data_IF_654444836626
#
_entry.id   IF_654444836626
#
_cell.length_a   1.000
_cell.length_b   1.000
_cell.length_c   1.000
_cell.angle_alpha   90.00
_cell.angle_beta   90.00
_cell.angle_gamma   90.00
#
_symmetry.space_group_name_H-M   'P 1'
#
loop_
_entity.id
_entity.type
_entity.pdbx_description
1 polymer ?
#
# COMPACT_ATOMS: atom_id res chain seq x y z
N UNK A 1 -1.07 10.52 25.43
CA UNK A 1 -0.48 9.24 25.17
C UNK A 1 0.11 8.92 24.08
N UNK A 2 1.95 8.62 24.16
CA UNK A 2 2.69 8.39 23.40
C UNK A 2 2.67 7.40 22.59
N UNK A 3 2.49 7.40 21.11
CA UNK A 3 2.39 6.32 20.33
C UNK A 3 3.42 6.22 19.41
N UNK A 4 4.29 4.69 18.92
CA UNK A 4 5.47 4.14 18.10
C UNK A 4 4.49 4.51 17.25
N UNK A 5 5.47 4.72 15.98
CA UNK A 5 4.62 4.62 14.63
C UNK A 5 5.62 4.16 13.62
N UNK A 6 5.64 2.68 13.29
CA UNK A 6 6.67 1.54 13.03
C UNK A 6 6.97 1.80 10.90
N UNK A 7 7.63 2.22 10.66
CA UNK A 7 7.62 1.96 9.27
C UNK A 7 6.69 3.82 8.65
N UNK A 8 7.40 4.48 9.54
CA UNK A 8 7.43 5.87 9.76
C UNK A 8 7.55 6.68 8.07
N UNK A 9 8.77 6.14 7.75
CA UNK A 9 9.38 6.99 6.37
C UNK A 9 8.78 6.38 5.35
N UNK A 10 7.65 5.39 5.23
CA UNK A 10 6.55 4.94 4.47
C UNK A 10 5.31 5.93 4.31
N UNK A 11 4.62 5.09 3.22
CA UNK A 11 3.48 5.93 2.80
C UNK A 11 2.89 6.10 3.91
N UNK A 12 2.11 5.06 4.64
CA UNK A 12 0.64 4.78 5.56
C UNK A 12 1.65 5.18 7.01
N UNK A 13 2.74 4.78 7.72
CA UNK A 13 3.21 5.14 8.51
C UNK A 13 3.71 7.03 8.48
N UNK A 14 4.18 7.27 7.45
CA UNK A 14 4.18 8.95 6.93
C UNK A 14 3.56 9.77 7.47
N UNK A 15 1.86 9.30 6.62
CA UNK A 15 0.92 9.69 6.94
C UNK A 15 -0.02 9.55 8.41
N UNK A 16 0.49 8.22 8.85
CA UNK A 16 -0.63 8.51 10.61
C UNK A 16 0.45 9.46 11.17
N UNK A 17 1.68 9.34 10.59
CA UNK A 17 2.76 10.56 11.83
C UNK A 17 2.37 12.07 11.72
N UNK A 18 1.84 12.33 10.05
CA UNK A 18 1.83 13.77 10.06
C UNK A 18 0.25 13.83 10.69
N UNK A 19 -0.38 13.25 10.05
CA UNK A 19 -2.64 13.03 11.31
C UNK A 19 -2.48 13.40 12.71
N UNK A 20 -1.63 11.93 13.01
CA UNK A 20 -1.48 12.57 14.55
C UNK A 20 -1.14 13.61 15.46
N UNK A 21 0.25 13.71 14.90
CA UNK A 21 1.13 14.84 15.24
C UNK A 21 0.06 15.83 14.80
N UNK A 22 -0.16 16.53 13.63
CA UNK A 22 -1.50 17.74 13.87
C UNK A 22 -2.44 17.49 13.86
N UNK A 23 -3.15 16.38 14.64
CA UNK A 23 -4.67 16.75 15.26
C UNK A 23 -4.08 17.07 16.43
N UNK A 24 -2.89 16.20 17.39
CA UNK A 24 -3.07 16.49 18.49
C UNK A 24 -3.15 15.53 18.98
N UNK A 25 -3.34 14.35 18.55
CA UNK A 25 -4.32 13.29 19.41
C UNK A 25 -2.85 12.41 19.97
N UNK A 26 -1.75 12.34 19.41
CA UNK A 26 -0.55 12.09 20.34
C UNK A 26 0.64 12.34 20.02
N UNK A 27 1.32 12.48 20.88
CA UNK A 27 2.96 12.97 21.13
C UNK A 27 3.36 11.22 20.10
N UNK A 28 4.31 11.81 19.11
CA UNK A 28 4.37 10.54 18.01
C UNK A 28 5.94 10.28 18.10
N UNK A 29 6.48 8.81 18.06
CA UNK A 29 7.78 8.48 17.68
C UNK A 29 7.65 7.72 16.46
N UNK A 30 8.42 8.69 16.06
CA UNK A 30 8.37 7.66 14.41
C UNK A 30 9.41 7.15 13.97
N UNK A 31 9.21 5.64 14.17
CA UNK A 31 9.77 4.39 14.07
C UNK A 31 10.91 4.19 12.82
N UNK A 32 12.16 4.55 12.39
CA UNK A 32 12.23 4.17 11.30
C UNK A 32 13.65 3.11 10.94
N UNK A 33 13.57 2.80 9.92
CA UNK A 33 15.22 1.92 9.92
C UNK A 33 16.08 2.70 9.84
N UNK A 34 16.16 3.47 8.97
CA UNK A 34 17.66 4.33 8.80
C UNK A 34 16.85 5.85 8.86
N UNK A 35 17.58 6.98 9.61
CA UNK A 35 17.11 7.96 9.59
C UNK A 35 17.21 8.96 8.40
N UNK A 36 18.12 8.39 7.18
CA UNK A 36 19.13 9.58 6.60
C UNK A 36 17.33 9.42 5.78
N UNK A 37 16.39 8.59 5.55
CA UNK A 37 15.51 8.42 4.53
C UNK A 37 14.18 8.97 4.87
N UNK A 38 14.72 10.23 6.17
CA UNK A 38 13.04 10.64 6.59
C UNK A 38 12.54 12.34 6.11
N UNK A 39 13.13 12.85 5.05
CA UNK A 39 13.01 13.96 4.51
C UNK A 39 11.54 14.30 4.41
N UNK A 40 10.63 13.33 4.45
CA UNK A 40 9.09 13.56 4.50
C UNK A 40 8.48 14.26 5.95
N UNK A 41 9.61 13.94 6.94
CA UNK A 41 9.29 13.76 8.59
C UNK A 41 10.17 15.06 8.70
N UNK A 42 10.77 15.34 8.55
CA UNK A 42 11.99 16.98 9.07
C UNK A 42 11.05 17.95 9.21
N UNK A 43 10.20 17.89 8.54
CA UNK A 43 9.40 19.50 8.59
C UNK A 43 8.41 19.48 9.80
N UNK A 44 8.20 17.91 10.78
CA UNK A 44 7.36 17.11 11.99
C UNK A 44 8.37 18.06 12.88
N UNK A 45 7.85 18.46 14.16
CA UNK A 45 8.24 18.43 15.42
C UNK A 45 8.30 17.28 16.20
N UNK A 46 8.77 15.94 15.68
CA UNK A 46 8.34 14.73 16.12
C UNK A 46 9.69 14.01 16.56
N UNK A 47 9.40 12.89 17.68
CA UNK A 47 10.55 12.63 18.33
C UNK A 47 10.82 11.29 16.70
N UNK A 48 12.06 11.08 16.08
CA UNK A 48 12.40 10.10 15.22
C UNK A 48 13.33 8.88 16.25
N UNK A 49 13.20 7.98 15.72
CA UNK A 49 14.30 6.91 16.27
C UNK A 49 14.80 5.71 15.59
N UNK A 50 15.51 5.01 15.63
CA UNK A 50 16.03 3.84 15.06
C UNK A 50 14.78 2.80 15.89
N UNK A 51 14.57 2.24 14.52
CA UNK A 51 13.11 0.95 14.62
C UNK A 51 13.59 -0.05 13.81
N UNK A 52 14.66 -0.65 13.72
CA UNK A 52 14.77 -1.94 12.63
C UNK A 52 13.99 -3.13 13.26
N UNK A 53 13.00 -3.57 12.80
CA UNK A 53 12.54 -4.92 12.84
C UNK A 53 13.29 -6.05 13.36
N UNK A 54 14.44 -6.28 13.04
CA UNK A 54 15.17 -7.08 13.47
C UNK A 54 16.44 -6.93 14.06
N UNK A 55 16.02 -5.68 15.13
CA UNK A 55 17.40 -5.18 15.86
C UNK A 55 16.71 -4.95 17.25
N UNK A 56 16.80 -6.28 18.35
CA UNK A 56 15.94 -6.38 19.52
C UNK A 56 16.41 -5.15 20.48
N UNK A 57 17.51 -4.22 19.99
CA UNK A 57 17.83 -3.43 21.01
C UNK A 57 17.24 -2.05 20.57
N UNK A 58 17.12 -2.15 19.32
CA UNK A 58 16.19 -0.33 18.49
C UNK A 58 15.29 -0.54 18.84
N UNK A 59 14.38 -2.36 18.83
CA UNK A 59 12.76 -2.14 19.27
C UNK A 59 12.55 -1.89 20.91
N UNK A 60 13.43 -2.42 21.89
CA UNK A 60 13.15 -2.20 22.87
C UNK A 60 13.70 -0.25 23.59
N UNK A 61 14.52 0.29 23.23
CA UNK A 61 14.81 2.11 23.05
C UNK A 61 13.63 2.33 22.81
N UNK A 62 13.36 2.21 21.23
CA UNK A 62 12.32 2.69 20.37
C UNK A 62 10.53 2.29 21.71
N UNK A 63 10.10 1.54 22.43
CA UNK A 63 9.20 1.15 23.37
C UNK A 63 9.15 1.99 24.56
N UNK A 64 10.40 2.15 24.56
CA UNK A 64 10.65 3.16 26.60
C UNK A 64 9.28 4.40 26.23
N UNK A 65 8.78 4.40 27.73
CA UNK A 65 8.24 5.42 27.54
C UNK A 65 6.75 5.48 26.20
N UNK A 66 6.32 3.96 25.78
CA UNK A 66 5.41 4.45 24.96
C UNK A 66 4.16 3.38 25.19
N UNK A 67 3.19 4.36 25.10
CA UNK A 67 1.58 3.90 25.87
C UNK A 67 1.24 2.94 24.77
N UNK A 68 1.48 3.15 23.59
CA UNK A 68 1.00 2.24 22.60
C UNK A 68 1.50 2.45 20.99
N UNK A 69 1.45 1.31 20.13
CA UNK A 69 1.90 0.64 18.78
C UNK A 69 1.16 0.92 17.44
N UNK A 70 1.45 1.52 16.75
CA UNK A 70 0.77 1.38 14.99
C UNK A 70 1.98 0.69 14.07
N UNK A 71 2.12 -0.85 14.28
CA UNK A 71 2.55 -1.11 13.12
C UNK A 71 2.57 -1.04 11.39
N UNK A 72 3.19 -0.08 11.06
CA UNK A 72 3.26 -0.08 9.63
C UNK A 72 4.02 -0.14 8.85
N UNK A 73 5.41 -1.11 9.30
CA UNK A 73 6.58 -1.35 8.96
C UNK A 73 6.10 -2.51 8.23
N UNK A 74 6.56 -2.96 6.71
CA UNK A 74 6.89 -4.32 6.28
C UNK A 74 8.74 -4.17 5.57
N UNK A 75 8.56 -5.40 5.13
CA UNK A 75 9.84 -6.22 4.25
C UNK A 75 9.59 -7.22 3.47
N UNK A 76 10.48 -7.87 2.94
CA UNK A 76 10.19 -8.82 2.50
C UNK A 76 9.64 -9.71 2.94
N UNK A 77 8.70 -11.06 2.91
CA UNK A 77 7.62 -12.06 3.59
C UNK A 77 8.34 -12.22 5.25
N UNK A 78 9.74 -13.28 5.08
CA UNK A 78 10.49 -13.72 6.26
C UNK A 78 10.85 -12.00 7.26
N UNK A 79 11.08 -11.06 6.86
CA UNK A 79 11.65 -10.09 7.60
C UNK A 79 10.25 -9.44 7.98
N UNK A 80 9.34 -9.63 7.41
CA UNK A 80 7.86 -9.35 7.47
C UNK A 80 7.31 -10.21 9.23
N UNK A 81 7.10 -11.12 8.91
CA UNK A 81 6.85 -12.37 9.69
C UNK A 81 8.21 -11.91 11.09
N UNK A 82 8.87 -12.25 11.04
CA UNK A 82 10.02 -11.96 12.18
C UNK A 82 10.39 -10.95 12.35
N UNK A 83 10.10 -9.69 12.11
CA UNK A 83 10.11 -7.96 12.46
C UNK A 83 8.95 -8.32 13.45
N UNK A 84 7.53 -8.44 12.39
CA UNK A 84 6.43 -8.30 13.51
C UNK A 84 6.57 -9.34 14.77
N UNK A 85 7.07 -10.70 14.82
CA UNK A 85 7.30 -11.47 15.76
C UNK A 85 8.32 -10.76 17.38
N UNK A 86 9.02 -10.14 16.40
CA UNK A 86 10.35 -9.02 17.64
C UNK A 86 9.59 -8.08 18.64
N UNK A 87 8.88 -7.30 17.21
CA UNK A 87 7.68 -5.98 17.80
C UNK A 87 6.93 -6.79 19.08
N UNK A 88 6.30 -7.34 18.62
CA UNK A 88 5.01 -7.57 19.32
C UNK A 88 5.73 -8.66 21.09
N UNK A 89 6.84 -9.22 20.76
CA UNK A 89 7.58 -9.53 21.87
C UNK A 89 8.07 -8.50 22.72
N UNK A 90 8.82 -7.67 22.14
CA UNK A 90 9.05 -6.36 22.62
C UNK A 90 8.03 -5.32 23.51
N UNK A 91 6.81 -5.56 22.63
CA UNK A 91 5.75 -5.03 23.24
C UNK A 91 5.02 -5.57 24.05
N UNK A 92 4.89 -6.37 24.17
CA UNK A 92 4.86 -7.68 25.42
C UNK A 92 5.67 -6.94 26.64
N UNK A 93 7.20 -7.00 26.39
CA UNK A 93 7.91 -6.89 27.89
C UNK A 93 8.04 -5.47 28.09
N UNK A 94 7.43 -4.77 27.08
CA UNK A 94 7.13 -2.99 27.54
C UNK A 94 6.27 -2.61 28.23
N UNK A 95 5.07 -3.79 28.43
CA UNK A 95 3.14 -3.66 28.56
C UNK A 95 3.01 -2.64 27.91
N UNK A 96 2.45 -2.81 26.28
CA UNK A 96 2.31 -1.92 25.46
C UNK A 96 0.87 -2.01 26.20
N UNK A 97 0.22 -0.48 26.26
CA UNK A 97 -1.48 -1.08 26.31
C UNK A 97 -1.93 -0.84 24.99
N UNK A 98 -1.80 -0.72 23.88
CA UNK A 98 -2.22 -1.24 22.62
C UNK A 98 -1.88 -0.90 21.18
N UNK A 99 -1.73 -2.21 20.59
CA UNK A 99 -1.13 -2.79 19.56
C UNK A 99 -1.91 -2.59 18.54
N UNK A 100 -1.90 -1.87 17.61
CA UNK A 100 -2.60 -2.35 16.15
C UNK A 100 -1.61 -2.78 15.05
N UNK A 101 -2.01 -3.54 14.55
CA UNK A 101 -1.23 -4.21 13.73
C UNK A 101 -2.35 -3.41 11.97
N UNK A 102 -1.11 -3.57 10.98
CA UNK A 102 -1.62 -3.21 9.03
C UNK A 102 -1.34 -4.25 8.84
N UNK A 103 -2.64 -5.25 8.56
CA UNK A 103 -2.54 -6.47 7.82
C UNK A 103 -2.86 -6.02 6.39
N UNK A 104 -3.83 -6.51 5.75
CA UNK A 104 -4.15 -6.59 4.38
C UNK A 104 -5.14 -7.39 3.99
N UNK A 105 -6.31 -7.38 3.46
CA UNK A 105 -7.46 -8.17 2.30
C UNK A 105 -7.10 -9.02 1.82
N UNK A 106 -5.56 -8.82 1.50
CA UNK A 106 -5.04 -9.85 0.54
C UNK A 106 -5.07 -11.44 1.86
N UNK A 107 -5.16 -11.92 2.77
CA UNK A 107 -5.11 -12.87 4.05
C UNK A 107 -6.41 -13.33 3.33
N UNK A 108 -7.21 -12.65 2.37
CA UNK A 108 -8.62 -13.70 2.17
C UNK A 108 -8.17 -14.74 1.15
N UNK A 109 -7.18 -14.19 0.51
CA UNK A 109 -6.80 -15.09 -0.95
C UNK A 109 -7.58 -14.58 -2.01
N UNK A 110 -8.03 -15.37 -2.75
CA UNK A 110 -8.70 -15.54 -4.01
C UNK A 110 -10.53 -15.57 -3.80
N UNK A 111 -10.87 -15.28 -2.44
CA UNK A 111 -12.50 -14.81 -2.33
C UNK A 111 -13.23 -14.21 -3.03
N UNK A 112 -14.61 -14.37 -3.21
CA UNK A 112 -15.49 -13.70 -4.06
C UNK A 112 -16.62 -13.36 -3.62
N UNK A 113 -16.95 -12.48 -3.72
CA UNK A 113 -18.39 -12.11 -3.32
C UNK A 113 -18.32 -11.01 -2.11
N UNK A 114 -18.80 -11.15 -0.90
CA UNK A 114 -19.12 -10.59 -0.20
C UNK A 114 -18.09 -11.31 1.21
N UNK A 115 -17.01 -10.70 1.51
CA UNK A 115 -15.79 -11.27 2.29
C UNK A 115 -15.77 -10.18 3.72
N UNK A 116 -15.87 -11.25 4.52
CA UNK A 116 -16.24 -10.60 6.38
C UNK A 116 -14.74 -11.10 7.24
N UNK A 117 -14.82 -10.27 7.98
CA UNK A 117 -13.76 -11.31 9.44
C UNK A 117 -14.04 -12.62 9.89
N UNK A 118 -15.16 -12.82 9.33
CA UNK A 118 -15.41 -14.12 9.55
C UNK A 118 -14.80 -15.22 8.53
N UNK A 119 -14.14 -14.80 7.20
CA UNK A 119 -13.96 -15.45 6.17
C UNK A 119 -12.85 -16.28 6.43
N UNK A 120 -12.20 -17.28 6.72
CA UNK A 120 -10.96 -18.19 6.62
C UNK A 120 -9.67 -18.00 5.81
N UNK A 121 -8.32 -17.81 6.32
CA UNK A 121 -7.06 -17.47 5.77
C UNK A 121 -7.12 -18.57 4.59
N UNK A 122 -7.04 -17.61 3.55
CA UNK A 122 -6.16 -18.79 2.60
C UNK A 122 -5.23 -17.96 1.70
N UNK A 123 -4.20 -19.17 2.19
CA UNK A 123 -2.76 -19.27 1.18
C UNK A 123 -2.83 -19.24 0.17
N UNK A 124 -1.79 -18.53 -0.75
CA UNK A 124 -2.01 -18.71 -2.00
C UNK A 124 -0.58 -18.91 -2.41
N UNK A 125 0.00 -18.90 -1.80
CA UNK A 125 1.83 -18.84 -2.36
C UNK A 125 2.31 -17.58 -2.97
N UNK A 126 1.60 -16.69 -2.97
CA UNK A 126 2.12 -15.17 -2.93
C UNK A 126 2.77 -14.85 -1.98
N UNK A 127 4.13 -14.64 -1.07
CA UNK A 127 5.15 -14.29 -0.38
C UNK A 127 3.98 -13.14 -0.05
N UNK A 128 4.05 -12.05 -0.27
CA UNK A 128 3.16 -11.10 0.52
C UNK A 128 1.98 -11.15 1.19
N UNK A 129 0.74 -11.91 1.34
CA UNK A 129 -0.51 -12.60 1.33
C UNK A 129 0.07 -13.37 2.45
N UNK A 130 1.25 -14.15 2.46
CA UNK A 130 1.02 -15.59 3.14
C UNK A 130 2.30 -15.05 4.33
N UNK A 131 2.71 -14.08 4.19
CA UNK A 131 3.70 -13.41 5.25
C UNK A 131 2.57 -12.46 6.23
N UNK A 132 1.79 -12.08 5.50
CA UNK A 132 0.51 -11.15 6.46
C UNK A 132 -0.39 -12.31 7.22
N UNK A 133 -0.70 -13.44 6.86
CA UNK A 133 -1.50 -14.15 7.70
C UNK A 133 -0.43 -14.60 9.00
N UNK A 134 0.76 -15.02 8.27
CA UNK A 134 1.90 -15.38 9.66
C UNK A 134 1.94 -14.19 10.70
N UNK A 135 2.01 -13.04 10.26
CA UNK A 135 1.83 -12.13 11.20
C UNK A 135 0.95 -11.78 12.30
N UNK A 136 -0.42 -12.16 11.21
CA UNK A 136 -1.50 -12.39 12.01
C UNK A 136 -1.68 -13.41 13.15
N UNK A 137 -1.20 -14.43 12.60
CA UNK A 137 -0.88 -15.25 13.71
C UNK A 137 -0.61 -15.24 14.98
N UNK A 138 0.53 -14.57 14.45
CA UNK A 138 1.73 -13.66 15.38
C UNK A 138 0.83 -13.11 16.42
N UNK A 139 -0.14 -12.16 15.90
CA UNK A 139 -0.44 -10.79 16.81
C UNK A 139 -1.80 -12.13 17.62
N UNK A 140 -2.42 -13.07 17.33
CA UNK A 140 -3.11 -13.14 17.92
C UNK A 140 -2.40 -13.84 19.31
N UNK A 141 -1.24 -14.72 19.04
CA UNK A 141 -0.62 -15.60 19.97
C UNK A 141 0.04 -14.43 20.95
N UNK A 142 0.30 -13.39 20.73
CA UNK A 142 0.48 -12.42 21.53
C UNK A 142 -0.75 -11.87 22.14
N UNK A 143 -1.86 -11.75 21.89
CA UNK A 143 -3.21 -11.26 22.37
C UNK A 143 -3.45 -12.46 23.77
N UNK A 144 -2.87 -13.40 23.30
CA UNK A 144 -3.37 -14.67 24.45
C UNK A 144 -2.23 -14.45 25.48
N UNK A 145 -1.55 -14.15 25.29
CA UNK A 145 -0.47 -13.69 26.19
C UNK A 145 -0.67 -12.49 27.46
N UNK A 146 -1.82 -11.98 26.54
CA UNK A 146 -1.73 -10.46 27.15
C UNK A 146 -1.33 -9.08 26.70
N UNK A 147 -1.47 -9.38 25.23
CA UNK A 147 -0.87 -8.36 24.50
C UNK A 147 -2.10 -7.58 23.95
N UNK A 148 -2.89 -6.37 24.47
CA UNK A 148 -3.74 -5.70 23.70
C UNK A 148 -3.68 -5.30 22.31
N UNK A 149 -3.80 -6.63 21.34
CA UNK A 149 -3.74 -6.20 19.63
C UNK A 149 -4.95 -6.12 19.32
N UNK A 150 -5.25 -5.66 18.15
CA UNK A 150 -6.21 -4.95 16.57
C UNK A 150 -5.14 -4.98 15.60
N UNK A 151 -6.09 -5.49 14.88
CA UNK A 151 -5.83 -5.85 13.39
C UNK A 151 -6.62 -5.06 12.65
N UNK A 152 -6.01 -4.22 11.68
CA UNK A 152 -6.92 -3.85 10.27
C UNK A 152 -6.11 -4.11 8.97
N UNK A 153 -7.06 -5.02 8.49
CA UNK A 153 -7.03 -5.75 6.88
C UNK A 153 -7.60 -3.80 5.84
N UNK A 154 -6.56 -3.65 5.47
CA UNK A 154 -7.14 -2.36 4.50
C UNK A 154 -7.21 -3.18 3.31
N UNK A 155 -8.00 -2.33 2.44
CA UNK A 155 -8.14 -2.52 1.35
C UNK A 155 -7.45 -1.69 0.21
N UNK A 156 -6.97 -1.48 -1.09
CA UNK A 156 -6.95 -0.35 -1.74
C UNK A 156 -6.00 1.10 -1.58
N UNK A 157 -5.36 0.50 -0.57
CA UNK A 157 -4.96 2.38 -0.16
C UNK A 157 -4.44 3.22 -1.47
N UNK A 158 -5.19 4.16 -1.58
CA UNK A 158 -4.60 4.99 -2.59
C UNK A 158 -4.31 6.56 -1.59
N UNK A 159 -3.49 7.85 -2.24
CA UNK A 159 -3.35 8.96 -1.91
C UNK A 159 -2.29 9.37 -2.26
N UNK A 160 -1.71 10.37 -1.85
CA UNK A 160 -0.60 11.01 -1.79
C UNK A 160 0.56 10.41 -1.33
N UNK A 161 1.99 10.16 -1.54
CA UNK A 161 2.88 9.06 -1.82
C UNK A 161 2.48 7.69 -2.21
N UNK A 162 1.25 6.74 -2.32
CA UNK A 162 1.32 5.72 -3.08
C UNK A 162 2.07 5.43 -3.89
N UNK A 163 2.85 4.53 -3.97
CA UNK A 163 3.46 4.36 -5.24
C UNK A 163 2.62 3.45 -6.29
N UNK A 164 2.22 2.37 -5.86
CA UNK A 164 1.25 1.40 -6.52
C UNK A 164 -0.17 1.84 -7.21
N UNK A 165 -0.54 2.43 -6.16
CA UNK A 165 -1.80 2.67 -6.53
C UNK A 165 -2.30 4.14 -6.92
N UNK A 166 -1.34 5.29 -7.07
CA UNK A 166 -1.76 6.33 -7.37
C UNK A 166 -0.52 6.65 -7.80
N UNK A 167 0.78 7.00 -7.80
CA UNK A 167 1.91 7.47 -8.67
C UNK A 167 1.89 6.28 -10.18
N UNK A 168 2.15 4.99 -10.19
CA UNK A 168 2.16 4.00 -11.08
C UNK A 168 1.05 4.48 -11.85
N UNK A 169 -0.46 4.49 -11.26
CA UNK A 169 -1.45 4.37 -12.26
C UNK A 169 -1.37 6.08 -13.40
N UNK A 170 -0.99 7.21 -12.35
CA UNK A 170 -0.47 8.36 -12.91
C UNK A 170 0.10 8.14 -14.07
N UNK A 171 1.70 7.46 -14.21
CA UNK A 171 2.38 7.92 -14.87
C UNK A 171 1.74 6.49 -16.14
N UNK A 172 1.37 5.31 -15.77
CA UNK A 172 0.89 4.42 -16.70
C UNK A 172 -0.80 5.57 -17.53
N UNK A 173 -1.28 6.17 -16.82
CA UNK A 173 -2.11 6.67 -17.78
C UNK A 173 -2.06 7.84 -18.60
N UNK A 174 -0.97 8.37 -18.68
CA UNK A 174 0.27 9.38 -19.38
C UNK A 174 0.25 8.50 -20.63
N UNK A 175 0.21 7.24 -20.52
CA UNK A 175 0.74 6.64 -21.93
C UNK A 175 -0.11 5.96 -22.85
N UNK A 176 -0.09 6.33 -23.93
CA UNK A 176 -0.66 5.91 -25.01
C UNK A 176 -0.90 4.47 -25.86
N UNK A 177 -1.13 3.97 -26.72
CA UNK A 177 -3.41 3.98 -26.46
C UNK A 177 -3.00 3.16 -24.24
N UNK A 178 -4.23 3.35 -24.21
CA UNK A 178 -4.56 2.51 -22.85
C UNK A 178 -4.64 1.08 -22.95
N UNK A 179 -4.07 0.09 -22.35
CA UNK A 179 -4.25 -1.44 -22.48
C UNK A 179 -5.14 -2.15 -21.62
N UNK A 180 -5.94 -1.57 -21.46
CA UNK A 180 -7.11 -2.41 -20.32
C UNK A 180 -8.47 -1.72 -21.03
N UNK A 181 -9.28 -2.48 -21.34
CA UNK A 181 -10.31 -2.38 -21.94
C UNK A 181 -11.63 -2.34 -20.87
N UNK A 182 -12.70 -1.87 -21.05
CA UNK A 182 -13.66 -1.57 -19.82
C UNK A 182 -14.47 -2.67 -19.72
N UNK A 183 -14.63 -3.78 -20.17
CA UNK A 183 -14.96 -5.24 -20.25
C UNK A 183 -14.08 -5.99 -19.13
N UNK A 184 -12.87 -5.68 -18.99
CA UNK A 184 -12.48 -6.46 -18.28
C UNK A 184 -11.57 -5.91 -16.79
N UNK A 185 -12.00 -4.58 -16.76
CA UNK A 185 -12.46 -3.61 -15.47
C UNK A 185 -13.67 -3.56 -14.98
N UNK A 186 -14.40 -4.13 -15.39
CA UNK A 186 -15.91 -4.42 -14.54
C UNK A 186 -15.58 -4.65 -13.02
N UNK A 187 -14.47 -5.27 -12.54
CA UNK A 187 -14.38 -5.74 -11.03
C UNK A 187 -14.19 -4.56 -10.37
N UNK A 188 -15.18 -4.69 -8.78
CA UNK A 188 -15.17 -3.87 -7.94
C UNK A 188 -13.33 -3.13 -7.25
N UNK A 189 -13.76 -2.12 -7.73
CA UNK A 189 -12.16 -1.05 -6.63
C UNK A 189 -12.10 -0.69 -5.44
N UNK A 190 -11.70 -1.79 -4.44
CA UNK A 190 -12.52 -1.48 -3.55
C UNK A 190 -11.26 -0.42 -3.02
N UNK A 191 -11.36 0.82 -3.33
CA UNK A 191 -10.62 1.98 -2.52
C UNK A 191 -10.34 2.83 -0.84
N UNK A 192 -9.78 2.81 -1.09
CA UNK A 192 -9.68 3.19 0.22
C UNK A 192 -8.58 4.23 0.92
N UNK A 193 -9.19 5.61 0.83
CA UNK A 193 -8.35 7.07 1.32
C UNK A 193 -7.39 6.80 2.23
N UNK A 194 -5.94 6.96 2.13
CA UNK A 194 -4.82 6.86 2.95
C UNK A 194 -5.36 7.71 4.21
N UNK A 195 -6.28 9.11 4.63
CA UNK A 195 -6.40 9.41 5.90
C UNK A 195 -8.05 8.58 6.63
N UNK A 196 -8.20 7.65 5.74
CA UNK A 196 -9.66 6.87 6.19
C UNK A 196 -9.10 6.09 7.11
N UNK A 197 -7.70 5.04 6.60
CA UNK A 197 -7.02 3.91 7.10
C UNK A 197 -6.91 4.88 8.52
N UNK A 198 -6.11 6.21 8.38
CA UNK A 198 -5.41 6.62 9.42
C UNK A 198 -6.42 6.85 10.60
N UNK A 199 -7.77 7.13 10.47
CA UNK A 199 -8.44 7.31 11.46
C UNK A 199 -9.03 6.07 12.29
N UNK A 200 -9.38 5.01 11.00
CA UNK A 200 -9.36 3.58 11.72
C UNK A 200 -8.11 3.12 12.69
N UNK A 201 -7.01 3.40 12.39
CA UNK A 201 -5.85 3.20 13.47
C UNK A 201 -5.96 3.65 14.45
N UNK A 202 -6.43 5.16 14.65
CA UNK A 202 -6.95 6.27 16.07
C UNK A 202 -7.84 5.33 16.72
N UNK A 203 -8.90 5.00 16.17
CA UNK A 203 -10.05 4.80 16.52
C UNK A 203 -9.99 2.82 17.43
N UNK A 204 -9.05 2.15 16.35
CA UNK A 204 -8.35 1.32 17.14
C UNK A 204 -7.89 1.48 18.34
N UNK A 205 -6.78 2.64 18.64
CA UNK A 205 -5.97 2.84 19.71
C UNK A 205 -7.26 3.01 21.06
N UNK A 206 -8.00 3.93 20.64
CA UNK A 206 -9.01 4.63 21.45
C UNK A 206 -9.87 3.32 21.92
N UNK A 207 -10.41 3.25 20.88
CA UNK A 207 -11.86 1.51 21.61
C UNK A 207 -11.35 0.98 22.07
N UNK A 208 -11.90 0.35 23.27
CA UNK A 208 -11.98 -0.59 23.97
C UNK A 208 -12.26 -2.22 23.28
N UNK A 209 -13.87 -1.74 22.34
CA UNK A 209 -14.10 -2.96 21.77
C UNK A 209 -12.91 -3.28 20.60
N UNK A 210 -12.25 -2.29 20.17
CA UNK A 210 -11.03 -3.35 19.08
C UNK A 210 -10.07 -3.83 19.65
N UNK A 211 -9.81 -4.81 20.54
CA UNK A 211 -9.09 -5.12 21.40
C UNK A 211 -9.27 -7.02 21.18
N UNK A 212 -8.63 -7.93 20.42
CA UNK A 212 -8.96 -9.13 19.98
C UNK A 212 -9.55 -9.16 18.77
N UNK A 213 -9.83 -7.87 17.84
CA UNK A 213 -10.97 -7.98 16.79
C UNK A 213 -9.90 -7.62 15.46
N UNK A 214 -10.23 -8.56 14.41
CA UNK A 214 -9.71 -7.90 13.27
C UNK A 214 -10.62 -6.96 12.52
N UNK A 215 -10.53 -6.32 11.51
CA UNK A 215 -11.56 -5.16 10.89
C UNK A 215 -10.99 -5.05 9.45
N UNK A 216 -11.87 -5.13 8.36
CA UNK A 216 -11.90 -4.75 7.02
C UNK A 216 -12.46 -3.19 7.22
N UNK A 217 -11.11 -2.65 6.22
CA UNK A 217 -11.08 -1.05 5.98
C UNK A 217 -11.29 -1.03 4.89
N UNK A 218 -12.03 -0.21 4.55
CA UNK A 218 -12.77 0.08 2.91
C UNK A 218 -13.65 1.40 2.87
N UNK A 219 -13.44 2.33 1.97
CA UNK A 219 -13.78 3.15 1.80
C UNK A 219 -15.88 3.36 1.43
N UNK A 220 -15.78 4.28 1.10
CA UNK A 220 -17.52 4.75 1.13
C UNK A 220 -18.08 4.31 -0.11
N UNK A 221 -17.49 3.91 -1.14
CA UNK A 221 -17.81 3.95 -2.38
C UNK A 221 -17.50 2.35 -3.09
N UNK A 222 -18.03 2.08 -3.98
CA UNK A 222 -17.86 0.60 -4.57
C UNK A 222 -17.59 1.08 -6.32
N UNK A 223 -16.64 1.76 -6.33
CA UNK A 223 -17.04 2.06 -8.05
C UNK A 223 -15.83 0.46 -8.71
N UNK A 224 -16.42 0.39 -10.04
CA UNK A 224 -15.69 -0.52 -10.81
C UNK A 224 -13.66 0.09 -11.10
N UNK A 225 -12.87 -0.80 -11.35
CA UNK A 225 -11.85 0.03 -12.07
C UNK A 225 -11.64 0.36 -13.07
N UNK A 226 -12.57 0.48 -14.52
CA UNK A 226 -13.05 1.08 -15.18
C UNK A 226 -13.48 2.63 -14.39
N UNK A 227 -14.07 2.73 -14.09
CA UNK A 227 -14.66 4.34 -12.87
C UNK A 227 -13.54 5.03 -12.55
N UNK A 228 -13.09 4.42 -11.60
CA UNK A 228 -11.76 4.80 -11.01
C UNK A 228 -10.57 5.12 -12.02
N UNK A 229 -10.40 4.31 -12.91
CA UNK A 229 -9.66 5.33 -13.87
C UNK A 229 -9.79 6.04 -15.13
N UNK A 230 -11.44 6.23 -15.48
CA UNK A 230 -12.14 7.25 -15.75
C UNK A 230 -12.09 8.42 -14.99
N UNK A 231 -11.90 8.59 -13.47
CA UNK A 231 -12.27 9.38 -12.76
C UNK A 231 -10.66 10.37 -12.83
N UNK A 232 -9.71 8.86 -12.72
CA UNK A 232 -8.12 9.26 -12.44
C UNK A 232 -7.74 10.04 -13.33
N UNK A 233 -8.30 9.65 -14.77
CA UNK A 233 -7.42 10.34 -15.73
C UNK A 233 -8.23 11.17 -16.54
N UNK A 234 -9.54 11.87 -16.03
CA UNK A 234 -10.10 12.83 -16.58
C UNK A 234 -9.47 14.55 -15.36
N UNK A 235 -9.48 13.85 -13.71
CA UNK A 235 -8.88 14.42 -13.10
C UNK A 235 -7.09 15.15 -13.34
N UNK A 236 -7.04 14.36 -14.01
CA UNK A 236 -5.60 14.76 -14.76
C UNK A 236 -4.93 15.69 -15.84
N UNK A 237 -6.66 15.74 -16.25
CA UNK A 237 -6.85 16.79 -17.89
C UNK A 237 -6.30 15.59 -19.31
N UNK A 238 -6.05 14.42 -19.35
CA UNK A 238 -5.77 13.25 -20.06
C UNK A 238 -7.18 13.81 -20.63
N UNK A 239 -6.76 13.38 -22.55
CA UNK A 239 -8.00 12.35 -23.15
C UNK A 239 -8.58 11.48 -22.45
N UNK A 240 -9.92 11.08 -23.01
CA UNK A 240 -11.18 10.22 -22.55
C UNK A 240 -9.92 8.41 -23.03
N UNK A 241 -10.10 7.34 -21.91
CA UNK A 241 -9.68 6.33 -22.30
C UNK A 241 -9.77 6.01 -23.50
N UNK A 242 -9.45 5.72 -24.54
CA UNK A 242 -9.65 4.98 -25.91
C UNK A 242 -9.82 3.12 -24.92
N UNK A 243 -10.72 2.11 -25.63
CA UNK A 243 -10.62 1.18 -25.21
C UNK A 243 -9.97 0.18 -26.53
N UNK A 244 -9.39 -0.55 -26.11
CA UNK A 244 -8.35 -1.32 -27.07
C UNK A 244 -9.28 -2.57 -27.08
N UNK A 245 -9.66 -3.61 -28.11
CA UNK A 245 -9.93 -4.86 -28.05
C UNK A 245 -9.68 -5.86 -27.48
N UNK A 246 -10.34 -6.57 -26.70
CA UNK A 246 -9.95 -7.58 -25.54
C UNK A 246 -8.86 -8.56 -26.25
N UNK A 247 -9.32 -9.01 -27.80
CA UNK A 247 -8.17 -9.51 -28.03
C UNK A 247 -6.66 -9.23 -28.21
N UNK A 248 -6.97 -8.23 -28.77
CA UNK A 248 -4.88 -7.72 -28.56
C UNK A 248 -4.44 -6.99 -27.24
N UNK A 249 -5.54 -7.17 -26.77
CA UNK A 249 -4.76 -6.97 -24.77
C UNK A 249 -3.96 -7.96 -23.94
N UNK A 250 -5.08 -9.14 -24.52
CA UNK A 250 -5.02 -10.42 -23.78
C UNK A 250 -3.83 -10.79 -24.56
N UNK A 251 -4.11 -11.17 -26.15
CA UNK A 251 -2.25 -11.48 -26.87
C UNK A 251 -1.43 -10.33 -26.47
N UNK A 252 -1.25 -9.13 -26.29
CA UNK A 252 -0.14 -8.52 -25.91
C UNK A 252 0.23 -8.84 -23.97
N UNK A 253 -0.66 -9.04 -23.67
CA UNK A 253 -0.29 -9.73 -22.19
C UNK A 253 0.32 -10.99 -22.00
N UNK A 254 -0.02 -12.02 -22.88
CA UNK A 254 0.22 -13.49 -23.36
C UNK A 254 1.95 -13.48 -23.77
N UNK A 255 2.09 -12.59 -24.82
CA UNK A 255 3.46 -12.51 -25.91
C UNK A 255 4.23 -11.80 -25.21
N UNK A 256 4.57 -10.67 -23.72
CA UNK A 256 5.18 -10.39 -22.97
C UNK A 256 5.74 -10.88 -21.88
N UNK A 257 5.10 -12.57 -21.37
CA UNK A 257 5.13 -12.83 -20.40
C UNK A 257 7.00 -13.60 -20.48
N UNK A 258 7.45 -14.16 -21.86
CA UNK A 258 8.96 -14.80 -21.81
C UNK A 258 9.66 -13.74 -22.06
N UNK A 259 9.44 -12.34 -22.58
CA UNK A 259 10.01 -11.31 -22.55
C UNK A 259 10.49 -10.85 -21.21
N UNK A 260 9.44 -10.82 -20.44
CA UNK A 260 9.48 -10.28 -18.72
C UNK A 260 10.81 -11.42 -18.08
N UNK A 261 10.21 -12.41 -18.33
CA UNK A 261 11.29 -13.96 -18.14
C UNK A 261 12.66 -13.05 -18.15
N UNK A 262 12.89 -13.61 -19.58
CA UNK A 262 14.87 -13.21 -20.17
C UNK A 262 14.82 -11.64 -19.78
N UNK A 263 14.05 -10.81 -19.33
CA UNK A 263 14.66 -9.37 -19.29
C UNK A 263 15.05 -9.18 -17.41
N UNK A 264 14.21 -10.12 -16.74
CA UNK A 264 14.62 -9.94 -15.50
C UNK A 264 15.89 -11.33 -14.98
N UNK A 265 16.02 -12.50 -15.92
CA UNK A 265 16.92 -12.85 -15.88
C UNK A 265 18.72 -12.60 -16.54
N UNK A 266 18.55 -11.64 -17.24
CA UNK A 266 19.24 -10.99 -18.18
C UNK A 266 20.04 -9.70 -16.90
N UNK A 267 18.72 -8.76 -16.65
CA UNK A 267 19.36 -7.92 -14.98
C UNK A 267 19.73 -8.25 -14.02
N UNK A 268 19.42 -9.93 -13.80
CA UNK A 268 19.79 -10.31 -12.61
C UNK A 268 21.32 -11.42 -12.88
N UNK A 269 21.80 -11.55 -13.61
CA UNK A 269 22.91 -12.22 -14.20
C UNK A 269 24.33 -11.68 -14.92
N UNK A 270 23.67 -10.55 -15.62
CA UNK A 270 24.35 -9.39 -16.43
C UNK A 270 24.41 -7.76 -16.01
N UNK A 271 24.14 -7.72 -14.92
CA UNK A 271 23.62 -6.30 -14.26
C UNK A 271 24.58 -5.28 -14.65
N UNK A 272 26.05 -5.63 -14.16
CA UNK A 272 27.26 -4.69 -14.28
C UNK A 272 27.56 -4.75 -15.94
N UNK A 273 26.96 -5.90 -16.67
CA UNK A 273 27.43 -5.39 -18.33
C UNK A 273 26.92 -4.52 -18.89
N UNK A 274 25.63 -4.56 -18.67
CA UNK A 274 24.20 -4.18 -19.09
C UNK A 274 24.77 -2.69 -18.92
N UNK A 275 24.91 -2.44 -17.69
CA UNK A 275 24.61 -0.84 -16.65
C UNK A 275 26.10 -0.32 -17.64
N UNK A 276 27.01 -1.20 -17.93
CA UNK A 276 28.55 -0.62 -18.93
C UNK A 276 28.23 -0.26 -20.35
N UNK A 277 27.29 -1.58 -20.81
CA UNK A 277 27.20 -1.07 -22.44
C UNK A 277 26.26 0.13 -22.38
N UNK A 278 25.04 0.63 -21.34
CA UNK A 278 23.81 1.63 -21.08
C UNK A 278 24.62 2.94 -20.67
N UNK A 279 26.23 2.72 -20.30
CA UNK A 279 26.71 4.10 -20.31
C UNK A 279 27.66 4.56 -21.10
N UNK A 280 27.86 3.78 -22.35
CA UNK A 280 28.61 3.99 -23.00
C UNK A 280 27.98 4.30 -24.27
N UNK A 281 26.63 4.47 -24.60
CA UNK A 281 25.90 4.64 -25.69
C UNK A 281 24.37 5.31 -25.50
N UNK A 282 24.03 6.64 -25.78
CA UNK A 282 23.35 7.94 -25.61
C UNK A 282 21.79 6.78 -26.04
N UNK A 283 22.00 5.96 -27.28
CA UNK A 283 21.08 5.20 -28.24
C UNK A 283 20.81 3.94 -27.16
N UNK A 284 21.97 2.86 -26.51
CA UNK A 284 21.62 2.37 -25.74
C UNK A 284 21.04 2.42 -24.50
N UNK A 285 21.21 3.65 -24.02
CA UNK A 285 20.31 4.26 -22.89
C UNK A 285 18.84 4.34 -23.42
N UNK A 286 18.46 5.12 -24.52
CA UNK A 286 17.23 5.05 -25.36
C UNK A 286 16.40 4.06 -25.26
N UNK A 287 17.18 2.98 -25.83
CA UNK A 287 16.33 1.60 -26.61
C UNK A 287 16.11 1.19 -24.98
N UNK A 288 17.00 1.40 -23.76
CA UNK A 288 16.70 0.24 -22.53
C UNK A 288 15.49 1.32 -22.22
N UNK A 289 15.35 2.50 -22.02
CA UNK A 289 14.32 3.13 -21.50
C UNK A 289 13.31 2.64 -22.10
N UNK A 290 13.23 2.69 -23.03
CA UNK A 290 11.99 2.58 -24.49
C UNK A 290 11.29 0.98 -24.36
N UNK A 291 12.51 0.06 -23.76
CA UNK A 291 12.08 -1.33 -23.67
C UNK A 291 11.54 -1.73 -21.92
N UNK A 292 12.21 -0.86 -21.20
CA UNK A 292 11.83 -0.74 -19.60
C UNK A 292 10.17 -0.51 -19.73
N UNK A 293 9.66 0.59 -20.66
CA UNK A 293 8.71 1.75 -20.28
C UNK A 293 7.78 0.32 -21.35
N UNK A 294 8.15 -0.13 -22.30
CA UNK A 294 7.24 -1.25 -22.53
C UNK A 294 6.62 -2.16 -22.17
N UNK A 295 7.50 -2.63 -21.33
CA UNK A 295 7.41 -4.02 -20.10
C UNK A 295 6.91 -3.73 -19.21
N UNK A 296 6.78 -2.24 -18.41
CA UNK A 296 6.29 -1.98 -17.73
C UNK A 296 4.92 -1.35 -18.05
N UNK A 297 4.46 -1.22 -19.19
CA UNK A 297 3.13 -0.84 -19.79
C UNK A 297 2.09 -1.94 -19.61
N UNK A 298 2.58 -2.99 -20.21
CA UNK A 298 1.98 -4.43 -20.69
C UNK A 298 1.09 -4.64 -19.50
N UNK A 299 0.10 -4.99 -19.78
CA UNK A 299 -0.98 -5.95 -18.77
C UNK A 299 -0.49 -6.91 -18.31
N UNK A 300 -0.33 -7.25 -17.04
CA UNK A 300 -0.17 -8.43 -16.48
C UNK A 300 -1.51 -9.46 -16.50
N UNK A 301 -1.32 -10.64 -16.23
CA UNK A 301 -2.35 -11.59 -15.87
C UNK A 301 -3.15 -11.79 -14.43
N UNK A 302 -2.11 -10.77 -13.71
CA UNK A 302 -2.26 -10.58 -12.57
C UNK A 302 -3.57 -9.68 -12.25
N UNK A 303 -2.90 -8.17 -12.81
CA UNK A 303 -3.55 -6.83 -13.19
C UNK A 303 -4.93 -7.66 -13.74
N UNK A 304 -5.21 -8.03 -14.64
CA UNK A 304 -6.52 -8.64 -15.37
C UNK A 304 -7.56 -9.24 -14.01
N UNK A 305 -7.04 -10.34 -13.42
CA UNK A 305 -7.69 -11.32 -12.23
C UNK A 305 -8.22 -10.05 -11.47
N UNK A 306 -7.43 -9.31 -11.00
CA UNK A 306 -7.71 -8.05 -9.70
C UNK A 306 -8.60 -7.29 -10.44
N UNK A 307 -8.32 -6.96 -11.66
CA UNK A 307 -9.52 -5.52 -12.66
C UNK A 307 -10.85 -6.43 -12.91
N UNK A 308 -10.94 -8.17 -13.09
CA UNK A 308 -12.48 -8.48 -13.64
C UNK A 308 -13.20 -8.67 -12.14
N UNK A 309 -12.05 -8.62 -10.83
CA UNK A 309 -12.87 -9.68 -9.77
C UNK A 309 -13.63 -8.70 -8.97
N UNK A 310 -15.18 -9.52 -8.85
CA UNK A 310 -15.88 -9.08 -7.91
C UNK A 310 -15.87 -9.53 -6.55
N UNK A 311 -15.42 -8.68 -5.43
CA UNK A 311 -15.50 -8.89 -4.03
C UNK A 311 -15.31 -7.65 -3.47
N UNK A 312 -16.46 -7.59 -2.58
CA UNK A 312 -16.82 -6.42 -1.86
C UNK A 312 -16.35 -7.03 -0.69
N UNK A 313 -15.60 -6.01 0.67
CA UNK A 313 -15.24 -6.39 1.83
C UNK A 313 -16.08 -5.03 2.97
N UNK A 314 -17.07 -5.40 3.30
CA UNK A 314 -18.11 -4.65 4.37
C UNK A 314 -16.97 -4.46 5.63
N UNK A 315 -17.55 -2.94 5.89
CA UNK A 315 -17.12 -2.26 7.13
C UNK A 315 -17.68 -2.15 8.57
N UNK A 316 -19.13 -3.27 8.70
CA UNK A 316 -20.04 -3.36 9.68
C UNK A 316 -19.34 -3.42 10.61
N UNK A 317 -18.75 -4.32 10.70
CA UNK A 317 -17.93 -4.81 12.15
C UNK A 317 -17.48 -3.82 13.34
N UNK A 318 -16.45 -2.79 11.70
CA UNK A 318 -15.82 -1.94 12.09
C UNK A 318 -16.25 -0.47 13.17
N UNK A 319 -17.69 -0.18 11.86
CA UNK A 319 -18.73 0.41 12.20
C UNK A 319 -19.21 0.63 12.89
N UNK A 320 -19.98 -0.77 13.61
CA UNK A 320 -20.33 -0.96 15.12
C UNK A 320 -19.67 -0.86 16.42
N UNK A 321 -18.20 -1.51 15.74
CA UNK A 321 -17.65 -1.82 17.15
C UNK A 321 -16.41 -0.80 18.03
N UNK A 322 -16.17 0.63 16.29
CA UNK A 322 -14.84 0.95 16.87
C UNK A 322 -15.32 2.59 15.89
N UNK A 323 -16.47 2.71 15.50
CA UNK A 323 -17.16 4.00 14.68
C UNK A 323 -17.00 4.49 13.81
N UNK A 324 -15.92 3.39 13.12
CA UNK A 324 -15.03 3.76 12.15
C UNK A 324 -16.46 4.22 10.65
N UNK A 325 -16.09 5.58 10.04
CA UNK A 325 -17.09 5.81 9.19
C UNK A 325 -16.32 6.35 8.01
N UNK A 326 -15.68 6.23 6.92
CA UNK A 326 -14.65 6.60 5.88
C UNK A 326 -15.27 7.67 4.80
N UNK A 327 -14.55 8.83 5.44
CA UNK A 327 -15.20 10.66 5.40
C UNK A 327 -14.73 10.82 3.64
N UNK A 328 -14.11 10.18 3.23
CA UNK A 328 -12.94 10.67 1.48
C UNK A 328 -14.00 9.72 0.30
N UNK A 329 -14.39 10.11 -0.38
CA UNK A 329 -14.94 9.73 -1.25
C UNK A 329 -13.96 9.39 -2.28
N UNK A 330 -14.69 8.95 -3.55
CA UNK A 330 -13.38 8.52 -4.66
C UNK A 330 -13.26 9.81 -4.96
N UNK A 331 -13.94 10.55 -5.51
CA UNK A 331 -13.64 12.21 -5.87
C UNK A 331 -12.75 12.69 -5.38
N UNK A 332 -13.19 13.16 -4.06
CA UNK A 332 -12.43 13.98 -3.01
C UNK A 332 -10.75 13.39 -3.03
N UNK A 333 -10.93 11.93 -3.01
CA UNK A 333 -9.11 11.39 -3.07
C UNK A 333 -8.91 11.35 -4.00
N UNK A 334 -9.30 11.24 -4.86
CA UNK A 334 -8.91 11.64 -6.59
C UNK A 334 -8.21 13.24 -7.12
N UNK A 335 -8.75 14.17 -6.61
CA UNK A 335 -8.78 15.37 -6.29
C UNK A 335 -7.22 15.90 -5.72
N UNK A 336 -7.42 15.12 -4.10
CA UNK A 336 -6.08 15.49 -3.65
C UNK A 336 -4.73 15.21 -4.00
N UNK A 337 -5.02 13.42 -4.72
CA UNK A 337 -3.80 13.14 -5.08
C UNK A 337 -3.14 13.60 -6.09
N UNK A 338 -3.97 14.06 -7.27
CA UNK A 338 -3.90 14.80 -8.31
C UNK A 338 -3.14 16.29 -8.32
N UNK A 339 -3.50 17.05 -7.26
CA UNK A 339 -3.32 18.00 -6.52
C UNK A 339 -1.75 17.65 -6.44
N UNK A 340 -1.36 16.85 -5.55
CA UNK A 340 -0.24 16.35 -4.57
C UNK A 340 0.50 15.43 -5.85
N UNK A 341 -0.12 14.61 -7.10
CA UNK A 341 0.91 14.26 -8.21
C UNK A 341 1.67 15.58 -9.28
N UNK A 342 0.88 16.59 -9.31
CA UNK A 342 1.63 18.05 -9.84
C UNK A 342 2.52 18.84 -9.12
N UNK A 343 2.16 18.76 -7.59
CA UNK A 343 3.28 19.77 -6.45
C UNK A 343 4.65 18.48 -6.82
N UNK A 344 4.09 17.55 -6.81
CA UNK A 344 5.79 16.85 -6.68
C UNK A 344 6.26 16.40 -8.51
N UNK A 345 5.51 16.97 -9.40
CA UNK A 345 6.34 16.97 -10.61
C UNK A 345 6.27 15.13 -11.03
N UNK A 346 5.19 14.62 -10.68
CA UNK A 346 5.08 13.39 -11.04
C UNK A 346 4.08 13.29 -12.86
N UNK A 347 3.32 14.46 -12.45
CA UNK A 347 2.34 15.09 -13.70
C UNK A 347 2.66 16.18 -14.18
N UNK A 348 2.95 16.37 -15.58
CA UNK A 348 2.90 18.15 -15.96
C UNK A 348 1.36 18.81 -15.65
N UNK A 349 1.77 20.48 -15.43
CA UNK A 349 0.07 21.16 -15.72
C UNK A 349 -0.07 21.16 -17.14
N UNK A 350 0.40 21.17 -18.15
CA UNK A 350 0.42 21.16 -19.76
C UNK A 350 0.16 19.85 -20.04
N UNK A 351 -1.17 19.31 -20.36
CA UNK A 351 -1.55 18.12 -21.00
C UNK A 351 -0.64 17.54 -22.37
N UNK A 352 0.51 18.15 -22.50
CA UNK A 352 1.50 18.00 -23.97
C UNK A 352 2.60 17.28 -23.40
N UNK A 353 2.24 15.70 -23.71
CA UNK A 353 3.61 14.46 -23.61
C UNK A 353 4.70 15.14 -24.63
N UNK A 354 5.49 15.68 -24.33
CA UNK A 354 6.46 15.31 -25.33
C UNK A 354 7.34 13.95 -25.25
N UNK A 355 6.68 13.60 -26.36
CA UNK A 355 7.54 12.07 -26.38
C UNK A 355 9.01 12.02 -27.12
N UNK A 356 10.10 12.64 -26.74
CA UNK A 356 11.46 12.09 -27.64
C UNK A 356 11.52 10.41 -27.92
#
# INVERSE_FOLDING_TARGET
MRVLITGAAGFIGGRATELFHESGFATVRAGVRQPTTVTRLDRLPVEIVPCDMLDPSQLRRALEGTDAVVHCARGPGPVTVQGTRNLLQASLDARIGRFVHLSTIDVYGEAIGEVDEGTPYQRTGAEYADSKIEAEEACWSYLQRGLPVSILRPTIVYGPFSASWTIEFAERLQVRPWPFPPALCGGICNLLYADDLVAAARLALTERAAVGEAFNINGPERPTWHEYFSALNAAMGLPSIEAQPTAASTISAWAIKPVRRVARFCLRHFEKQITALVERSDLAKRAMKATEARIRRAPTTGEFKLYSRHVSFPTEKASRLIGYSPAVNMKQGIERSVRWLRQSGHIHSDGAVDVP
#
